data_IF_224940898806
#
_entry.id   IF_224940898806
#
_cell.length_a   1.000
_cell.length_b   1.000
_cell.length_c   1.000
_cell.angle_alpha   90.00
_cell.angle_beta   90.00
_cell.angle_gamma   90.00
#
_symmetry.space_group_name_H-M   'P 1'
#
loop_
_entity.id
_entity.type
_entity.pdbx_description
1 polymer ?
#
# COMPACT_ATOMS: atom_id res chain seq x y z
N UNK A 1 -27.78 17.33 -16.77
CA UNK A 1 -26.90 16.22 -16.87
C UNK A 1 -26.32 16.41 -15.14
N UNK A 2 -26.67 15.65 -14.57
CA UNK A 2 -26.17 14.97 -13.10
C UNK A 2 -25.17 14.25 -13.50
N UNK A 3 -23.98 14.78 -13.23
CA UNK A 3 -22.22 14.38 -12.85
C UNK A 3 -22.65 13.56 -11.03
N UNK A 4 -23.14 12.40 -11.27
CA UNK A 4 -23.02 11.25 -9.86
C UNK A 4 -21.64 11.69 -9.78
N UNK A 5 -20.40 13.05 -8.87
CA UNK A 5 -19.31 12.11 -8.57
C UNK A 5 -19.49 11.44 -7.31
N UNK A 6 -19.13 10.30 -7.53
CA UNK A 6 -19.11 9.60 -6.37
C UNK A 6 -17.24 9.52 -5.93
N UNK A 7 -17.32 10.36 -4.04
CA UNK A 7 -16.43 10.09 -3.57
C UNK A 7 -16.42 9.23 -3.01
N UNK A 8 -15.82 8.22 -2.99
CA UNK A 8 -14.77 7.19 -2.29
C UNK A 8 -13.82 7.55 -1.64
N UNK A 9 -13.86 7.20 -0.30
CA UNK A 9 -12.98 7.28 1.14
C UNK A 9 -11.72 6.10 0.83
N UNK A 10 -10.82 6.20 0.28
CA UNK A 10 -9.49 5.20 0.57
C UNK A 10 -9.14 5.08 2.17
N UNK A 11 -8.42 4.04 2.41
CA UNK A 11 -8.14 3.92 4.56
C UNK A 11 -6.95 3.72 3.69
N UNK A 12 -5.87 4.41 4.12
CA UNK A 12 -4.35 3.91 4.12
C UNK A 12 -3.93 3.96 5.68
N UNK A 13 -3.24 2.90 6.19
CA UNK A 13 -2.62 2.32 7.41
C UNK A 13 -1.12 2.54 7.28
N UNK A 14 -0.12 3.10 7.90
CA UNK A 14 1.04 3.29 8.43
C UNK A 14 1.43 2.00 9.45
N UNK A 15 2.34 0.94 9.55
CA UNK A 15 2.72 0.45 10.70
C UNK A 15 4.04 0.88 11.30
N UNK A 16 4.02 1.33 12.52
CA UNK A 16 5.35 1.31 13.04
C UNK A 16 5.91 -0.56 13.29
N UNK A 17 7.03 -1.24 13.04
CA UNK A 17 7.19 -2.65 13.03
C UNK A 17 8.46 -2.79 13.25
N UNK A 18 8.35 -3.74 14.16
CA UNK A 18 9.94 -4.19 14.87
C UNK A 18 10.25 -6.05 14.66
N UNK A 19 11.11 -6.20 14.65
CA UNK A 19 11.60 -7.71 14.79
C UNK A 19 11.01 -7.85 16.39
N UNK A 20 10.73 -9.20 16.28
CA UNK A 20 10.22 -10.15 17.36
C UNK A 20 11.48 -10.49 18.25
N UNK A 21 12.46 -11.20 17.21
CA UNK A 21 13.91 -11.32 17.68
C UNK A 21 14.73 -10.29 18.35
N UNK A 22 14.23 -9.14 18.72
CA UNK A 22 15.07 -8.03 19.08
C UNK A 22 15.00 -7.51 20.17
N UNK A 23 16.13 -6.60 21.03
CA UNK A 23 15.52 -5.94 22.50
C UNK A 23 14.23 -5.39 22.50
N UNK A 24 13.58 -5.10 21.55
CA UNK A 24 11.97 -4.03 21.31
C UNK A 24 11.10 -5.55 20.38
N UNK A 25 10.85 -6.42 20.72
CA UNK A 25 10.63 -7.53 20.42
C UNK A 25 8.62 -7.44 20.91
N UNK A 26 9.32 -6.84 22.33
CA UNK A 26 7.60 -6.89 23.08
C UNK A 26 7.59 -5.64 23.51
N UNK A 27 8.07 -4.49 22.93
CA UNK A 27 8.17 -3.25 23.16
C UNK A 27 6.96 -2.51 22.93
N UNK A 28 6.04 -1.47 23.67
CA UNK A 28 5.35 -0.30 23.48
C UNK A 28 5.96 0.81 22.50
N UNK A 29 4.75 1.32 22.21
CA UNK A 29 5.23 2.58 21.44
C UNK A 29 6.27 4.02 21.83
N UNK A 30 5.85 4.06 23.46
CA UNK A 30 6.56 4.37 24.15
C UNK A 30 8.04 4.04 24.56
N UNK A 31 8.27 2.21 24.40
CA UNK A 31 9.46 1.74 24.59
C UNK A 31 10.64 1.92 23.43
N UNK A 32 9.60 2.91 22.30
CA UNK A 32 10.46 3.04 20.71
C UNK A 32 11.14 4.48 21.69
N UNK A 33 10.92 5.04 22.37
CA UNK A 33 11.49 6.39 23.01
C UNK A 33 13.22 6.35 22.66
N UNK A 34 13.96 7.11 21.81
CA UNK A 34 14.98 7.64 21.13
C UNK A 34 15.56 6.32 20.36
N UNK A 35 14.69 5.30 19.97
CA UNK A 35 15.41 4.31 19.15
C UNK A 35 16.05 4.85 17.56
N UNK A 36 16.41 4.28 16.69
CA UNK A 36 16.54 4.53 15.19
C UNK A 36 15.46 3.75 14.48
N UNK A 37 14.70 4.65 13.92
CA UNK A 37 13.44 4.38 12.90
C UNK A 37 13.82 4.45 11.60
N UNK A 38 14.17 3.28 10.53
CA UNK A 38 14.08 3.28 9.52
C UNK A 38 12.56 3.64 8.63
N UNK A 39 12.96 4.40 7.28
CA UNK A 39 11.83 4.90 6.57
C UNK A 39 12.14 4.83 5.28
N UNK A 40 11.40 4.59 4.32
CA UNK A 40 11.57 4.82 3.11
C UNK A 40 10.61 6.17 2.25
N UNK A 41 11.21 6.76 1.49
CA UNK A 41 10.17 7.75 0.56
C UNK A 41 9.84 7.53 -0.82
N UNK A 42 10.00 5.89 -0.59
CA UNK A 42 9.58 5.30 -2.43
C UNK A 42 8.54 5.83 -2.87
N UNK A 43 7.42 5.41 -2.16
CA UNK A 43 6.29 5.88 -2.46
C UNK A 43 4.90 7.03 -1.06
N UNK A 44 4.41 7.14 -1.26
CA UNK A 44 3.51 7.73 -0.27
C UNK A 44 3.80 8.53 0.91
N UNK A 45 4.78 9.78 0.40
CA UNK A 45 5.32 10.35 1.00
C UNK A 45 4.75 11.16 2.20
N UNK A 46 3.48 11.60 1.29
CA UNK A 46 3.22 12.60 2.32
C UNK A 46 2.31 11.76 3.36
N UNK A 47 1.62 10.68 3.12
CA UNK A 47 1.03 9.83 4.26
C UNK A 47 1.83 9.43 5.12
N UNK A 48 2.74 9.04 5.22
CA UNK A 48 4.56 8.60 5.98
C UNK A 48 4.62 9.93 6.71
N UNK A 49 4.27 11.19 6.19
CA UNK A 49 5.11 12.25 6.97
C UNK A 49 3.70 12.67 8.02
N UNK A 50 2.51 12.73 7.72
CA UNK A 50 1.49 12.36 8.40
C UNK A 50 1.44 11.72 10.01
N UNK A 51 2.00 10.13 9.30
CA UNK A 51 2.40 8.91 10.63
C UNK A 51 3.50 9.50 11.21
N UNK A 52 4.62 9.66 10.94
CA UNK A 52 5.71 10.14 11.28
C UNK A 52 5.67 11.68 12.50
N UNK A 53 4.60 12.22 11.69
CA UNK A 53 4.11 13.81 12.73
C UNK A 53 3.25 13.33 13.87
N UNK A 54 2.35 12.64 13.83
CA UNK A 54 1.73 11.45 14.87
C UNK A 54 2.19 11.46 15.91
N UNK A 55 3.20 10.04 15.35
CA UNK A 55 4.26 9.30 16.19
C UNK A 55 5.21 10.28 17.11
N UNK A 56 5.99 11.41 16.61
CA UNK A 56 5.96 12.42 17.17
C UNK A 56 5.38 13.05 18.74
N UNK A 57 4.51 12.87 18.47
CA UNK A 57 3.31 13.51 19.57
C UNK A 57 3.58 12.85 20.71
N UNK A 58 3.79 11.64 20.92
CA UNK A 58 4.03 10.69 21.23
C UNK A 58 5.32 10.62 22.00
N UNK A 59 6.10 10.45 20.97
CA UNK A 59 7.46 10.26 21.05
C UNK A 59 8.53 11.32 20.96
N UNK A 60 8.91 11.91 21.90
CA UNK A 60 9.54 13.26 21.85
C UNK A 60 10.71 13.52 20.82
N UNK A 61 11.47 12.40 21.10
CA UNK A 61 13.19 12.31 20.22
C UNK A 61 13.29 10.89 19.53
N UNK A 62 12.94 11.54 17.87
CA UNK A 62 13.68 10.51 17.06
C UNK A 62 14.51 10.55 16.04
N UNK A 63 15.14 9.62 16.18
CA UNK A 63 15.94 9.62 14.97
C UNK A 63 15.39 8.81 13.55
N UNK A 64 16.06 9.03 12.44
CA UNK A 64 15.41 8.36 11.22
C UNK A 64 16.95 7.90 10.32
N UNK A 65 17.07 7.28 9.47
CA UNK A 65 17.53 6.56 8.68
C UNK A 65 16.26 6.52 7.24
N UNK A 66 16.95 7.15 6.49
CA UNK A 66 15.80 7.28 5.07
C UNK A 66 16.92 6.08 4.06
N UNK A 67 16.17 4.91 3.49
CA UNK A 67 16.10 4.16 2.75
C UNK A 67 15.67 4.61 1.30
N UNK A 68 16.20 4.17 0.47
CA UNK A 68 15.71 4.24 -1.21
C UNK A 68 14.25 3.59 -1.76
N UNK A 69 15.03 2.34 -0.95
CA UNK A 69 13.81 1.28 -1.32
C UNK A 69 13.13 1.07 -0.40
N UNK A 70 11.81 -0.16 -0.73
CA UNK A 70 11.28 -0.83 0.42
C UNK A 70 11.89 -2.24 0.85
N UNK A 71 12.77 -2.61 0.03
CA UNK A 71 13.81 -3.60 0.13
C UNK A 71 14.66 -3.20 0.49
N UNK A 72 16.01 -2.37 0.85
CA UNK A 72 16.70 -1.82 1.75
C UNK A 72 16.08 -1.48 3.02
N UNK A 73 14.81 -1.05 3.25
CA UNK A 73 14.18 -0.77 4.71
C UNK A 73 14.36 -2.04 5.03
N UNK A 74 13.81 -3.30 4.61
CA UNK A 74 13.19 -4.19 5.54
C UNK A 74 14.85 -4.78 5.68
N UNK A 75 15.99 -5.13 4.94
CA UNK A 75 17.18 -5.31 5.17
C UNK A 75 17.92 -4.94 6.14
N UNK A 76 17.58 -3.12 6.29
CA UNK A 76 18.14 -2.80 7.49
C UNK A 76 17.54 -2.82 9.13
N UNK A 77 16.50 -3.19 8.76
CA UNK A 77 15.43 -4.00 9.99
C UNK A 77 16.08 -5.44 10.61
N UNK A 78 16.06 -6.10 9.14
CA UNK A 78 16.74 -7.99 9.77
C UNK A 78 18.30 -7.87 9.90
N UNK A 79 19.16 -6.80 9.43
CA UNK A 79 20.71 -6.55 9.83
C UNK A 79 20.58 -5.62 11.52
N UNK A 80 19.34 -5.25 12.13
CA UNK A 80 19.01 -4.30 12.92
C UNK A 80 20.38 -2.94 13.40
N UNK A 81 20.62 -2.61 11.86
CA UNK A 81 21.01 -1.37 10.89
C UNK A 81 20.08 -0.35 11.81
N UNK A 82 18.71 -0.31 12.11
CA UNK A 82 17.39 0.40 12.65
C UNK A 82 16.75 -0.53 13.43
N UNK A 83 16.33 -0.16 14.95
CA UNK A 83 15.06 -0.70 15.76
C UNK A 83 14.20 -0.88 15.26
N UNK A 84 13.49 -0.46 14.28
CA UNK A 84 12.11 -0.56 13.98
C UNK A 84 12.03 0.30 12.76
N UNK A 85 10.92 -0.07 11.63
CA UNK A 85 10.14 0.91 10.49
C UNK A 85 8.53 0.99 10.56
N UNK A 86 9.02 2.11 10.13
CA UNK A 86 7.51 3.01 9.46
C UNK A 86 7.14 2.70 7.98
N UNK A 87 6.47 1.90 8.23
CA UNK A 87 5.90 1.71 6.34
C UNK A 87 4.09 1.43 6.18
N UNK A 88 3.82 1.91 4.82
CA UNK A 88 2.59 1.25 4.72
C UNK A 88 2.03 0.19 4.51
N UNK A 89 0.90 -0.08 5.17
CA UNK A 89 0.41 -1.67 4.71
C UNK A 89 0.25 -2.36 3.38
N UNK A 90 0.08 -0.92 2.58
CA UNK A 90 0.26 -2.06 1.30
C UNK A 90 1.25 -2.44 0.54
N UNK A 91 2.58 -2.21 1.51
CA UNK A 91 3.65 -2.71 1.45
C UNK A 91 4.33 -4.04 1.96
N UNK A 92 3.39 -4.73 2.24
CA UNK A 92 3.40 -6.01 3.46
C UNK A 92 3.67 -7.00 2.36
N UNK A 93 2.86 -7.53 1.20
CA UNK A 93 3.68 -8.26 0.42
C UNK A 93 4.79 -8.51 -0.57
N UNK A 94 5.25 -6.90 -0.76
CA UNK A 94 6.83 -7.27 -1.38
C UNK A 94 7.70 -6.79 -0.23
N UNK A 95 7.56 -6.47 1.26
CA UNK A 95 8.20 -7.33 2.64
C UNK A 95 8.59 -8.68 2.67
N UNK A 96 7.47 -9.11 2.73
CA UNK A 96 7.47 -10.90 2.47
C UNK A 96 7.99 -10.94 1.12
N UNK A 97 8.12 -10.74 0.39
CA UNK A 97 8.52 -10.98 -0.97
C UNK A 97 10.56 -11.29 -0.68
N UNK A 98 11.05 -10.63 -0.29
CA UNK A 98 12.34 -9.82 -0.05
C UNK A 98 12.47 -10.67 0.77
N UNK A 99 11.72 -11.09 2.31
CA UNK A 99 12.22 -11.74 3.53
C UNK A 99 11.07 -12.89 4.10
N UNK A 100 11.38 -13.94 3.43
CA UNK A 100 9.77 -15.00 3.80
C UNK A 100 10.13 -15.16 5.47
N UNK A 101 8.89 -14.87 5.24
CA UNK A 101 8.50 -15.34 7.16
C UNK A 101 8.21 -13.89 7.58
N UNK A 102 8.42 -12.67 7.17
CA UNK A 102 7.98 -11.01 7.85
C UNK A 102 7.64 -10.82 8.54
N UNK A 103 6.27 -11.56 7.98
CA UNK A 103 5.20 -11.68 8.96
C UNK A 103 4.96 -12.00 10.44
N UNK A 104 5.55 -13.30 10.19
CA UNK A 104 5.88 -14.29 11.87
C UNK A 104 6.88 -13.76 12.71
N UNK A 105 7.75 -13.12 12.30
CA UNK A 105 8.88 -12.56 12.74
C UNK A 105 8.70 -11.26 13.02
N UNK A 106 8.09 -10.57 12.44
CA UNK A 106 8.10 -9.32 12.85
C UNK A 106 6.69 -8.76 13.85
N UNK A 107 6.37 -7.62 14.50
CA UNK A 107 5.47 -7.26 14.83
C UNK A 107 5.06 -5.76 14.69
N UNK A 108 3.46 -5.88 14.64
CA UNK A 108 3.27 -4.23 14.57
C UNK A 108 3.26 -3.54 16.02
N UNK A 109 3.51 -2.59 16.42
CA UNK A 109 4.26 -2.01 17.37
C UNK A 109 2.79 -1.28 17.53
N UNK A 110 2.32 0.05 16.48
CA UNK A 110 1.23 0.81 16.15
C UNK A 110 0.78 1.14 14.99
N UNK A 111 -0.36 1.47 14.82
CA UNK A 111 -1.15 1.77 13.15
C UNK A 111 -1.62 2.89 13.13
N UNK A 112 -1.16 3.66 12.12
CA UNK A 112 -1.78 4.83 12.23
C UNK A 112 -2.85 5.29 10.61
N UNK A 113 -4.14 5.48 10.97
CA UNK A 113 -5.06 5.04 10.02
C UNK A 113 -5.42 6.61 9.27
N UNK A 114 -5.40 6.70 7.89
CA UNK A 114 -6.14 7.81 7.29
C UNK A 114 -6.41 7.74 6.00
N UNK A 115 -7.95 8.67 5.96
CA UNK A 115 -8.61 8.83 5.24
C UNK A 115 -7.84 9.68 4.02
N UNK A 116 -7.92 8.93 2.57
CA UNK A 116 -7.81 9.60 1.24
C UNK A 116 -9.11 9.08 0.39
N UNK A 117 -9.67 11.16 0.15
CA UNK A 117 -10.67 10.89 -0.33
C UNK A 117 -9.97 10.79 -1.96
N UNK A 118 -10.76 9.90 -2.69
CA UNK A 118 -10.40 9.43 -4.38
C UNK A 118 -11.74 9.66 -4.57
N UNK A 119 -11.52 11.20 -5.62
CA UNK A 119 -12.51 11.57 -6.59
C UNK A 119 -12.64 10.13 -8.30
N UNK A 120 -13.47 9.22 -7.91
CA UNK A 120 -13.70 8.62 -8.53
C UNK A 120 -15.00 9.48 -10.09
N UNK A 121 -14.19 9.33 -11.01
CA UNK A 121 -15.07 10.10 -11.87
C UNK A 121 -15.68 8.93 -12.64
N UNK A 122 -16.64 8.48 -11.70
CA UNK A 122 -17.86 7.70 -13.19
C UNK A 122 -18.52 8.06 -14.12
N UNK A 123 -18.18 8.60 -14.85
CA UNK A 123 -19.20 8.82 -16.05
C UNK A 123 -20.56 7.59 -15.97
N UNK A 124 -21.57 7.73 -15.30
CA UNK A 124 -22.38 6.96 -15.55
C UNK A 124 -22.39 6.47 -17.25
N UNK A 125 -22.31 5.70 -17.92
CA UNK A 125 -22.91 5.27 -19.12
C UNK A 125 -24.90 5.43 -18.61
N UNK A 126 -25.98 5.81 -19.19
CA UNK A 126 -27.34 5.48 -19.14
C UNK A 126 -27.62 4.88 -20.04
N UNK A 127 -27.15 4.45 -21.44
CA UNK A 127 -27.78 4.13 -22.33
C UNK A 127 -26.45 2.71 -22.68
N UNK A 128 -26.89 1.47 -21.79
CA UNK A 128 -25.95 0.37 -21.71
C UNK A 128 -26.83 -0.45 -22.53
N UNK A 129 -27.75 0.12 -22.84
CA UNK A 129 -28.74 -1.37 -23.86
C UNK A 129 -28.69 -1.15 -25.19
N UNK A 130 -28.30 0.19 -25.37
CA UNK A 130 -27.92 0.37 -27.31
C UNK A 130 -26.79 0.92 -27.66
N UNK A 131 -26.01 1.53 -27.10
CA UNK A 131 -24.43 1.36 -27.02
C UNK A 131 -23.29 0.77 -26.63
N UNK A 132 -22.32 0.45 -27.36
CA UNK A 132 -21.08 -0.35 -26.63
C UNK A 132 -20.66 0.26 -25.49
N UNK A 133 -20.58 -0.09 -24.83
CA UNK A 133 -19.78 0.07 -23.41
C UNK A 133 -18.76 -0.85 -23.03
N UNK A 134 -17.42 -0.29 -22.56
CA UNK A 134 -16.35 -0.83 -21.76
C UNK A 134 -16.38 -0.67 -20.30
N UNK A 135 -16.34 -1.63 -19.47
CA UNK A 135 -16.18 -2.23 -18.05
C UNK A 135 -14.19 -2.67 -18.07
N UNK A 136 -13.78 -1.83 -17.16
CA UNK A 136 -12.58 -2.33 -16.65
C UNK A 136 -12.48 -2.68 -15.54
N UNK A 137 -12.15 -4.43 -15.26
CA UNK A 137 -12.02 -5.48 -14.47
C UNK A 137 -10.87 -5.30 -13.86
N UNK A 138 -10.58 -4.96 -12.53
CA UNK A 138 -8.80 -5.22 -11.85
C UNK A 138 -9.41 -6.30 -10.69
N UNK A 139 -8.83 -7.33 -10.54
CA UNK A 139 -8.47 -8.41 -9.43
C UNK A 139 -7.49 -7.86 -8.84
N UNK A 140 -6.79 -7.83 -7.32
CA UNK A 140 -6.24 -7.76 -6.55
C UNK A 140 -6.12 -9.18 -5.72
N UNK A 141 -4.91 -9.31 -5.58
CA UNK A 141 -4.94 -10.70 -5.03
C UNK A 141 -4.17 -10.62 -3.32
N UNK A 142 -4.64 -10.52 -2.47
CA UNK A 142 -4.58 -9.57 -1.34
C UNK A 142 -5.22 -10.33 -0.30
N UNK A 143 -4.47 -10.95 0.75
CA UNK A 143 -4.96 -11.21 1.73
C UNK A 143 -5.50 -10.28 2.60
N UNK A 144 -6.90 -9.61 2.87
CA UNK A 144 -6.98 -8.37 3.72
C UNK A 144 -8.36 -7.80 3.72
N UNK A 145 -8.54 -6.64 3.98
CA UNK A 145 -9.74 -5.92 3.62
C UNK A 145 -9.43 -5.08 2.80
N UNK A 146 -10.44 -5.40 1.58
CA UNK A 146 -10.96 -4.29 0.28
C UNK A 146 -10.08 -2.90 0.41
N UNK A 147 -9.69 -2.62 1.68
CA UNK A 147 -9.36 -1.33 1.35
C UNK A 147 -7.55 -0.99 1.56
N UNK A 148 -7.08 -2.29 1.41
CA UNK A 148 -5.59 -2.42 0.82
C UNK A 148 -5.37 -1.80 -0.59
N UNK A 149 -4.32 -0.82 -0.91
CA UNK A 149 -4.09 -0.55 -2.25
C UNK A 149 -3.28 -1.52 -2.51
N UNK A 150 -3.38 -2.57 -3.17
CA UNK A 150 -2.42 -4.00 -3.55
C UNK A 150 -2.45 -3.36 -5.05
N UNK A 151 -0.91 -4.15 -5.78
CA UNK A 151 -1.21 -4.24 -6.97
C UNK A 151 -2.17 -4.75 -7.67
N UNK A 152 -2.79 -4.12 -9.00
CA UNK A 152 -3.36 -5.19 -9.64
C UNK A 152 -2.76 -6.32 -10.57
N UNK A 153 -3.14 -7.86 -10.06
CA UNK A 153 -2.53 -8.79 -10.80
C UNK A 153 -3.15 -9.22 -12.20
N UNK A 154 -4.42 -8.61 -12.49
CA UNK A 154 -5.42 -9.10 -13.43
C UNK A 154 -5.85 -7.53 -14.18
N UNK A 155 -5.81 -7.26 -15.06
CA UNK A 155 -6.74 -6.15 -15.36
C UNK A 155 -7.35 -7.20 -16.90
N UNK A 156 -8.20 -6.51 -16.68
CA UNK A 156 -9.25 -6.92 -18.02
C UNK A 156 -10.04 -6.10 -18.19
N UNK A 157 -10.26 -5.33 -20.18
CA UNK A 157 -11.45 -4.43 -20.50
C UNK A 157 -12.21 -5.31 -21.19
N UNK A 158 -13.69 -5.33 -20.53
CA UNK A 158 -14.60 -6.49 -21.43
C UNK A 158 -15.14 -5.27 -22.04
N UNK A 159 -15.49 -5.65 -22.96
CA UNK A 159 -16.59 -4.49 -24.23
C UNK A 159 -17.81 -5.00 -24.75
N UNK A 160 -18.56 -4.71 -24.29
CA UNK A 160 -20.01 -5.12 -24.34
C UNK A 160 -20.68 -4.45 -25.68
N UNK A 161 -21.28 -5.05 -26.58
CA UNK A 161 -21.68 -4.29 -27.61
C UNK A 161 -23.59 -5.16 -27.72
N UNK A 162 -24.02 -4.04 -26.74
CA UNK A 162 -25.57 -5.03 -26.89
C UNK A 162 -26.55 -5.04 -28.17
N UNK A 163 -26.40 -4.25 -28.84
CA UNK A 163 -26.76 -4.08 -30.82
C UNK A 163 -26.51 -5.85 -31.37
N UNK A 164 -25.31 -6.48 -31.09
CA UNK A 164 -24.48 -7.05 -31.68
C UNK A 164 -24.63 -8.28 -30.79
N UNK A 165 -25.14 -8.23 -29.40
CA UNK A 165 -24.79 -9.45 -28.52
C UNK A 165 -23.56 -9.90 -28.20
N UNK A 166 -22.65 -8.96 -28.50
CA UNK A 166 -21.48 -9.35 -28.73
C UNK A 166 -20.27 -9.05 -27.08
N UNK A 167 -19.62 -9.61 -26.81
CA UNK A 167 -18.77 -9.24 -25.41
C UNK A 167 -17.23 -9.81 -25.90
N UNK A 168 -16.27 -8.59 -26.13
CA UNK A 168 -14.62 -9.02 -26.07
C UNK A 168 -14.24 -9.12 -24.93
N UNK A 169 -13.39 -9.73 -24.46
CA UNK A 169 -12.47 -9.39 -23.13
C UNK A 169 -10.85 -9.46 -23.46
N UNK A 170 -10.46 -8.20 -23.07
CA UNK A 170 -8.73 -7.54 -23.42
C UNK A 170 -8.06 -7.66 -22.37
N UNK A 171 -7.00 -8.95 -22.26
CA UNK A 171 -6.58 -8.81 -20.90
C UNK A 171 -4.93 -7.93 -21.08
N UNK A 172 -5.17 -6.75 -20.44
CA UNK A 172 -3.86 -5.92 -20.16
C UNK A 172 -2.99 -6.75 -19.49
N UNK A 173 -1.49 -6.81 -20.10
CA UNK A 173 -0.59 -7.55 -19.44
C UNK A 173 -0.06 -6.85 -18.08
N UNK A 174 0.35 -7.39 -17.05
CA UNK A 174 0.64 -6.74 -16.53
C UNK A 174 2.80 -6.37 -16.37
N UNK A 175 3.36 -5.32 -16.93
CA UNK A 175 4.36 -5.37 -17.30
C UNK A 175 5.15 -5.52 -16.17
N UNK A 176 5.76 -6.59 -15.80
CA UNK A 176 7.15 -6.36 -14.68
C UNK A 176 8.62 -5.49 -15.73
N UNK A 177 8.03 -4.38 -15.35
CA UNK A 177 9.53 -4.20 -15.90
C UNK A 177 11.05 -4.30 -14.74
N UNK A 178 11.51 -4.91 -15.07
CA UNK A 178 12.54 -5.53 -14.31
C UNK A 178 13.84 -4.64 -15.35
N UNK A 179 13.38 -3.44 -14.80
CA UNK A 179 15.31 -2.36 -15.23
C UNK A 179 16.18 -2.89 -14.63
N UNK A 180 16.77 -4.33 -15.47
CA UNK A 180 18.23 -4.11 -14.62
C UNK A 180 19.08 -2.91 -15.43
N UNK A 181 19.51 -2.56 -14.02
CA UNK A 181 20.71 -1.26 -14.29
C UNK A 181 21.81 -2.34 -14.74
N UNK A 182 22.49 -2.05 -15.86
CA UNK A 182 24.08 -2.85 -15.86
C UNK A 182 25.15 -1.48 -15.63
#
# INVERSE_FOLDING_TARGET
FLNNVQTTTQKYAINVIVLKDSDYGTASLDGLKGVNFGRSYEKEKATLNKALAQMEETIDTQKYTTYDTYSQLADALYNKEVDAIVVGTQYKSMLELNHEGFDEETRIVKTYEFDKKAKSVTTAVTDVTEKPFNVYVTAIDTYGSVSTVSRSDVNLIVTVNPKTKQILMTSIPVSYTHLRAH
#
